data_IF_238314928096
#
_entry.id   IF_238314928096
#
_cell.length_a   1.000
_cell.length_b   1.000
_cell.length_c   1.000
_cell.angle_alpha   90.00
_cell.angle_beta   90.00
_cell.angle_gamma   90.00
#
_symmetry.space_group_name_H-M   'P 1'
#
loop_
_entity.id
_entity.type
_entity.pdbx_description
1 polymer ?
#
# COMPACT_ATOMS: atom_id res chain seq x y z
N UNK A 1 6.69 -23.43 -11.08
CA UNK A 1 6.96 -22.51 -9.44
C UNK A 1 6.08 -21.25 -9.90
N UNK A 2 5.30 -20.71 -8.56
CA UNK A 2 4.28 -19.38 -9.44
C UNK A 2 6.06 -18.31 -8.41
N UNK A 3 5.89 -17.23 -8.74
CA UNK A 3 7.06 -16.63 -8.32
C UNK A 3 6.33 -14.62 -8.06
N UNK A 4 4.92 -14.46 -8.33
CA UNK A 4 4.56 -13.65 -8.18
C UNK A 4 3.78 -13.34 -6.87
N UNK A 5 3.74 -12.74 -6.11
CA UNK A 5 2.93 -12.60 -4.70
C UNK A 5 1.96 -11.74 -5.07
N UNK A 6 0.97 -11.00 -3.99
CA UNK A 6 0.04 -10.41 -4.64
C UNK A 6 0.39 -9.31 -4.75
N UNK A 7 1.95 -8.58 -4.39
CA UNK A 7 2.22 -7.82 -4.44
C UNK A 7 3.76 -7.59 -5.22
N UNK A 8 4.06 -7.71 -6.55
CA UNK A 8 4.76 -8.16 -6.68
C UNK A 8 5.73 -9.76 -6.35
N UNK A 9 7.37 -9.40 -6.50
CA UNK A 9 7.93 -10.58 -6.17
C UNK A 9 9.02 -9.84 -4.84
N UNK A 10 8.43 -10.93 -3.82
CA UNK A 10 9.39 -10.10 -2.21
C UNK A 10 9.92 -11.57 -1.67
N UNK A 11 11.20 -11.51 -1.03
CA UNK A 11 11.68 -12.40 -0.56
C UNK A 11 12.84 -11.58 0.41
N UNK A 12 13.63 -12.65 1.11
CA UNK A 12 14.67 -12.01 1.53
C UNK A 12 15.70 -12.02 0.92
N UNK A 13 16.74 -10.59 0.67
CA UNK A 13 17.70 -10.23 0.07
C UNK A 13 19.21 -11.20 0.58
N UNK A 14 19.40 -11.74 -0.78
CA UNK A 14 20.54 -12.84 -1.05
C UNK A 14 19.97 -14.55 -0.40
N UNK A 15 18.52 -14.90 -0.40
CA UNK A 15 18.25 -15.94 -0.31
C UNK A 15 17.31 -16.41 -1.13
N UNK A 16 16.06 -16.00 -1.65
CA UNK A 16 15.21 -15.49 -2.48
C UNK A 16 15.27 -15.01 -3.99
N UNK A 17 15.95 -13.30 -2.97
CA UNK A 17 16.06 -12.33 -4.41
C UNK A 17 17.66 -12.44 -4.53
N UNK A 18 18.54 -13.43 -4.89
CA UNK A 18 19.95 -13.46 -5.64
C UNK A 18 20.19 -12.43 -6.43
N UNK A 19 20.96 -12.32 -6.73
CA UNK A 19 21.38 -11.30 -8.21
C UNK A 19 21.32 -12.38 -9.24
N UNK A 20 21.09 -13.26 -9.40
CA UNK A 20 20.63 -13.97 -10.66
C UNK A 20 19.48 -14.07 -10.76
N UNK A 21 18.61 -14.50 -9.94
CA UNK A 21 17.74 -14.72 -10.21
C UNK A 21 16.86 -13.18 -10.25
N UNK A 22 17.54 -12.30 -9.56
CA UNK A 22 16.44 -10.97 -10.24
C UNK A 22 17.41 -10.80 -11.17
N UNK A 23 18.41 -10.78 -12.44
CA UNK A 23 19.19 -10.91 -13.66
C UNK A 23 17.80 -11.42 -14.46
N UNK A 24 17.51 -12.68 -13.91
CA UNK A 24 16.95 -13.59 -14.95
C UNK A 24 15.24 -13.15 -14.80
N UNK A 25 14.87 -12.26 -13.79
CA UNK A 25 13.62 -11.81 -13.41
C UNK A 25 13.50 -10.17 -14.63
N UNK A 26 14.80 -9.80 -14.75
CA UNK A 26 14.51 -8.60 -14.97
C UNK A 26 14.47 -9.05 -16.87
N UNK A 27 15.25 -9.59 -17.41
CA UNK A 27 15.46 -9.73 -18.72
C UNK A 27 13.93 -10.68 -19.02
N UNK A 28 13.29 -11.23 -17.95
CA UNK A 28 11.73 -11.86 -18.34
C UNK A 28 10.73 -10.54 -18.58
N UNK A 29 10.93 -9.29 -17.64
CA UNK A 29 9.98 -8.69 -17.64
C UNK A 29 10.17 -8.05 -19.11
N UNK A 30 11.49 -7.22 -19.06
CA UNK A 30 11.75 -6.29 -20.11
C UNK A 30 11.55 -7.05 -21.20
N UNK A 31 11.56 -8.38 -21.69
CA UNK A 31 10.88 -9.32 -23.03
C UNK A 31 9.58 -8.79 -23.14
N UNK A 32 8.44 -9.29 -22.08
CA UNK A 32 7.61 -9.21 -21.67
C UNK A 32 6.93 -7.34 -22.32
N UNK A 33 7.68 -6.39 -21.96
CA UNK A 33 7.20 -4.70 -22.45
C UNK A 33 7.73 -4.85 -23.52
N UNK A 34 8.50 -5.44 -23.56
CA UNK A 34 9.69 -5.07 -25.56
C UNK A 34 8.21 -5.15 -26.68
N UNK A 35 7.48 -6.28 -26.00
CA UNK A 35 6.10 -6.22 -27.26
C UNK A 35 5.16 -5.32 -27.42
N UNK A 36 5.42 -4.76 -26.30
CA UNK A 36 4.59 -2.63 -26.66
C UNK A 36 5.51 -1.77 -26.44
N UNK A 37 6.79 -2.40 -26.17
CA UNK A 37 7.47 -0.71 -26.25
C UNK A 37 7.40 0.39 -26.92
N UNK A 38 7.29 1.81 -26.59
CA UNK A 38 7.23 3.03 -27.69
C UNK A 38 8.44 3.95 -27.47
N UNK A 39 9.29 3.81 -26.66
CA UNK A 39 10.39 4.52 -25.91
C UNK A 39 11.72 3.65 -25.62
N UNK A 40 11.29 2.37 -25.58
CA UNK A 40 12.54 1.77 -25.09
C UNK A 40 13.17 2.28 -23.81
N UNK A 41 12.63 2.46 -22.80
CA UNK A 41 13.41 3.12 -21.43
C UNK A 41 12.08 2.86 -20.63
N UNK A 42 12.72 1.99 -19.05
CA UNK A 42 12.31 1.38 -18.46
C UNK A 42 13.14 2.49 -17.06
N UNK A 43 12.16 2.87 -15.98
CA UNK A 43 12.34 3.58 -15.09
C UNK A 43 12.80 3.14 -13.68
N UNK A 44 13.81 2.78 -12.68
CA UNK A 44 14.30 2.00 -11.57
C UNK A 44 13.89 3.07 -10.76
N UNK A 45 13.19 2.90 -9.19
CA UNK A 45 13.56 3.57 -8.20
C UNK A 45 13.53 2.27 -7.11
N UNK A 46 13.79 2.56 -5.97
CA UNK A 46 13.77 1.80 -4.63
C UNK A 46 13.90 3.02 -3.47
N UNK A 47 13.46 2.08 -2.11
CA UNK A 47 13.30 2.52 -1.10
C UNK A 47 14.78 2.59 -0.43
N UNK A 48 14.93 2.86 0.70
CA UNK A 48 16.09 3.17 1.74
C UNK A 48 16.80 2.16 1.97
N UNK A 49 16.43 0.37 1.43
CA UNK A 49 17.31 -0.59 1.54
C UNK A 49 18.34 -1.05 1.26
N UNK A 50 19.48 -1.07 2.05
CA UNK A 50 21.14 -1.67 1.77
C UNK A 50 20.97 -2.39 0.51
N UNK A 51 20.10 -3.73 0.88
CA UNK A 51 19.95 -4.71 -0.67
C UNK A 51 19.49 -4.13 -1.88
N UNK A 52 18.79 -3.15 -1.85
CA UNK A 52 18.20 -2.04 -2.94
C UNK A 52 19.59 -1.70 -3.93
N UNK A 53 20.62 -1.87 -3.62
CA UNK A 53 21.51 -1.72 -4.33
C UNK A 53 22.06 -2.76 -5.19
N UNK A 54 21.84 -3.72 -4.75
CA UNK A 54 22.21 -5.08 -5.36
C UNK A 54 21.07 -5.72 -6.17
N UNK A 55 19.89 -5.73 -6.22
CA UNK A 55 18.74 -5.65 -6.63
C UNK A 55 19.02 -4.52 -8.10
N UNK A 56 19.04 -3.30 -7.75
CA UNK A 56 18.63 -2.40 -8.86
C UNK A 56 19.60 -2.65 -9.65
N UNK A 57 21.56 -3.23 -9.33
CA UNK A 57 22.52 -3.10 -10.43
C UNK A 57 21.99 -4.62 -11.20
N UNK A 58 21.55 -5.50 -10.43
CA UNK A 58 21.11 -6.82 -11.15
C UNK A 58 20.06 -6.35 -12.54
N UNK A 59 19.05 -5.70 -12.38
CA UNK A 59 17.65 -5.64 -13.05
C UNK A 59 18.57 -4.30 -14.38
N UNK A 60 19.56 -3.36 -13.99
CA UNK A 60 20.12 -2.74 -14.82
C UNK A 60 20.90 -3.53 -16.05
N UNK A 61 21.27 -4.37 -15.00
CA UNK A 61 22.47 -5.29 -15.87
C UNK A 61 21.46 -6.28 -17.03
N UNK A 62 20.67 -6.63 -16.68
CA UNK A 62 19.09 -7.58 -17.10
C UNK A 62 18.98 -6.51 -18.37
N UNK A 63 18.07 -5.16 -18.21
CA UNK A 63 17.27 -4.68 -18.84
C UNK A 63 18.30 -4.03 -20.11
N UNK A 64 19.98 -3.42 -20.11
CA UNK A 64 20.56 -2.84 -20.62
C UNK A 64 20.75 -4.27 -21.57
N UNK A 65 21.64 -5.55 -20.74
CA UNK A 65 21.38 -6.37 -22.03
C UNK A 65 20.85 -6.84 -23.27
N UNK A 66 19.38 -6.76 -22.58
CA UNK A 66 18.22 -6.82 -24.09
C UNK A 66 17.97 -5.61 -24.67
N UNK A 67 18.50 -4.54 -24.58
CA UNK A 67 18.56 -3.06 -25.37
C UNK A 67 17.46 -2.58 -24.65
N UNK A 68 17.03 -2.18 -23.81
CA UNK A 68 16.77 -1.18 -22.82
C UNK A 68 17.52 -0.10 -22.13
N UNK A 69 16.94 1.38 -22.63
CA UNK A 69 17.62 2.51 -21.71
C UNK A 69 16.95 2.22 -19.93
N UNK A 70 18.09 2.14 -19.18
CA UNK A 70 17.09 2.36 -17.82
C UNK A 70 17.61 3.94 -17.38
N UNK A 71 16.44 4.17 -16.64
CA UNK A 71 16.45 5.21 -15.72
C UNK A 71 16.67 5.35 -14.08
N UNK A 72 17.63 5.49 -13.59
CA UNK A 72 17.98 5.07 -12.33
C UNK A 72 17.04 6.59 -11.51
N UNK A 73 16.53 6.48 -10.09
CA UNK A 73 16.08 7.79 -9.51
C UNK A 73 16.12 7.33 -8.22
N UNK A 74 17.24 6.35 -7.72
CA UNK A 74 17.50 6.50 -6.55
C UNK A 74 15.63 5.60 -5.33
N UNK A 75 16.39 6.15 -4.09
CA UNK A 75 15.10 6.56 -3.52
C UNK A 75 13.91 7.20 -2.78
N UNK A 76 12.64 7.03 -3.07
CA UNK A 76 11.72 7.58 -4.18
C UNK A 76 10.15 6.67 -3.61
N UNK A 77 9.25 7.49 -3.24
CA UNK A 77 8.24 6.88 -2.67
C UNK A 77 7.52 5.62 -4.18
N UNK A 78 6.73 4.55 -3.78
CA UNK A 78 6.32 3.26 -4.54
C UNK A 78 5.13 4.78 -5.90
N UNK A 79 4.42 5.16 -5.29
CA UNK A 79 3.51 6.05 -6.02
C UNK A 79 4.22 7.32 -6.84
N UNK A 80 5.46 7.85 -6.23
CA UNK A 80 6.40 8.26 -7.45
C UNK A 80 7.05 7.55 -8.31
N UNK A 81 6.95 5.85 -8.50
CA UNK A 81 7.46 4.90 -9.20
C UNK A 81 6.34 5.25 -10.71
N UNK A 82 5.08 4.95 -10.12
CA UNK A 82 3.90 4.77 -10.64
C UNK A 82 3.62 6.19 -11.45
N UNK A 83 3.77 7.62 -10.76
CA UNK A 83 3.60 8.51 -11.37
C UNK A 83 4.59 9.03 -12.85
N UNK A 84 6.01 8.82 -12.09
CA UNK A 84 7.20 9.05 -13.03
C UNK A 84 7.16 8.37 -14.39
N UNK A 85 7.02 6.88 -14.44
CA UNK A 85 6.84 6.36 -15.73
C UNK A 85 6.30 6.78 -16.53
N UNK A 86 4.72 7.17 -16.03
CA UNK A 86 4.04 8.14 -16.80
C UNK A 86 4.37 9.31 -17.90
N UNK A 87 4.97 10.39 -16.71
CA UNK A 87 5.45 11.37 -16.97
C UNK A 87 6.60 11.41 -17.83
N UNK A 88 7.62 10.76 -17.36
CA UNK A 88 8.86 10.71 -18.60
C UNK A 88 8.16 9.57 -19.54
N UNK A 89 7.36 9.24 -19.82
CA UNK A 89 6.86 8.39 -21.04
C UNK A 89 7.93 6.71 -21.03
N UNK A 90 7.83 6.15 -19.79
CA UNK A 90 8.62 4.95 -19.58
C UNK A 90 7.94 3.65 -20.21
N UNK A 91 8.51 2.96 -21.04
CA UNK A 91 7.33 1.74 -21.55
C UNK A 91 6.94 0.82 -20.10
N UNK A 92 7.65 0.89 -19.18
CA UNK A 92 7.75 0.40 -17.47
C UNK A 92 7.97 1.33 -16.62
N UNK A 93 7.58 0.75 -15.49
CA UNK A 93 8.41 1.34 -14.16
C UNK A 93 8.82 0.30 -13.05
N UNK A 94 9.77 0.28 -12.47
CA UNK A 94 10.38 -0.97 -11.17
C UNK A 94 10.29 -0.26 -9.87
N UNK A 95 9.49 -0.58 -9.00
CA UNK A 95 9.99 -0.03 -7.64
C UNK A 95 10.57 -1.29 -6.82
N UNK A 96 11.53 -1.04 -6.24
CA UNK A 96 12.48 -1.67 -5.29
C UNK A 96 12.26 -1.81 -3.79
N UNK A 97 11.28 -2.52 -3.21
CA UNK A 97 10.50 -2.36 -1.96
C UNK A 97 9.98 -3.51 -1.58
N UNK A 98 10.15 -3.77 -0.07
CA UNK A 98 9.23 -4.58 0.25
C UNK A 98 8.07 -4.14 1.35
N UNK A 99 8.06 -2.87 1.11
CA UNK A 99 6.91 -2.02 1.75
C UNK A 99 7.24 -1.85 3.45
N UNK A 100 6.18 -2.48 4.48
CA UNK A 100 6.36 -2.36 5.77
C UNK A 100 7.54 -3.72 6.32
N UNK A 101 7.93 -4.52 5.33
CA UNK A 101 8.32 -5.73 6.09
C UNK A 101 9.93 -5.15 6.68
N UNK A 102 10.58 -5.75 7.33
CA UNK A 102 12.24 -5.77 8.00
C UNK A 102 13.19 -5.66 6.62
N UNK A 103 14.55 -4.98 6.99
CA UNK A 103 15.26 -4.41 6.08
C UNK A 103 15.82 -5.33 5.26
N UNK A 104 15.96 -6.90 5.97
CA UNK A 104 16.64 -7.93 5.77
C UNK A 104 15.83 -8.72 3.68
N UNK A 105 14.66 -8.36 4.13
CA UNK A 105 13.81 -8.40 3.04
C UNK A 105 13.47 -7.23 1.94
N UNK A 106 13.28 -7.70 0.53
CA UNK A 106 13.10 -6.98 -0.49
C UNK A 106 12.08 -7.22 -1.90
N UNK A 107 11.05 -6.51 -2.13
CA UNK A 107 10.61 -6.92 -3.37
C UNK A 107 10.83 -6.23 -4.82
N UNK A 108 10.57 -6.64 -6.01
CA UNK A 108 10.21 -5.82 -7.10
C UNK A 108 8.71 -5.63 -7.48
N UNK A 109 8.19 -4.64 -7.68
CA UNK A 109 6.91 -4.13 -8.44
C UNK A 109 7.26 -4.07 -9.84
N UNK A 110 6.66 -4.08 -10.58
CA UNK A 110 6.06 -3.63 -11.51
C UNK A 110 5.09 -2.61 -12.27
N UNK A 111 5.10 -1.92 -13.12
CA UNK A 111 4.25 -0.87 -13.29
C UNK A 111 4.22 -0.96 -15.12
N UNK A 112 3.04 -1.02 -15.26
CA UNK A 112 2.60 -0.65 -16.84
C UNK A 112 3.38 1.21 -17.70
N UNK A 113 3.20 1.19 -18.81
CA UNK A 113 3.58 2.49 -19.07
C UNK A 113 2.45 3.67 -18.44
N UNK A 114 1.52 3.48 -18.20
CA UNK A 114 0.50 4.18 -17.41
C UNK A 114 0.21 4.21 -15.96
N UNK A 115 1.42 3.71 -15.44
CA UNK A 115 1.47 3.43 -13.58
C UNK A 115 0.70 2.65 -13.30
N UNK A 116 0.08 1.83 -14.20
CA UNK A 116 -0.92 1.07 -13.00
C UNK A 116 -0.16 -0.44 -12.70
N UNK A 117 -0.27 -0.82 -11.79
CA UNK A 117 0.50 -2.75 -11.71
C UNK A 117 -0.09 -3.62 -12.21
N UNK A 118 0.69 -4.51 -12.86
CA UNK A 118 0.74 -5.70 -13.62
C UNK A 118 -0.74 -6.40 -13.25
N UNK A 119 -1.49 -6.83 -14.41
CA UNK A 119 -2.82 -7.68 -13.94
C UNK A 119 -1.73 -9.37 -13.92
N UNK A 120 -2.87 -10.01 -13.38
CA UNK A 120 -2.02 -11.33 -12.64
C UNK A 120 -1.89 -12.33 -14.41
N UNK A 121 -2.57 -11.64 -15.24
CA UNK A 121 -2.46 -12.34 -16.67
C UNK A 121 -1.22 -12.23 -17.32
N UNK A 122 -0.26 -10.71 -17.16
CA UNK A 122 1.11 -9.84 -17.12
C UNK A 122 1.93 -10.92 -16.16
N UNK A 123 1.52 -10.87 -15.13
CA UNK A 123 2.37 -11.23 -14.43
C UNK A 123 2.70 -12.91 -14.44
N UNK A 124 2.00 -13.99 -14.75
CA UNK A 124 1.72 -15.01 -15.50
C UNK A 124 2.34 -14.91 -16.87
N UNK A 125 2.02 -14.20 -17.74
CA UNK A 125 3.17 -14.20 -19.03
C UNK A 125 4.54 -13.93 -19.13
N UNK A 126 5.18 -12.86 -18.08
CA UNK A 126 6.37 -12.89 -17.63
C UNK A 126 6.71 -14.12 -16.50
N UNK A 127 5.97 -14.97 -15.70
CA UNK A 127 6.58 -16.22 -15.49
C UNK A 127 6.70 -17.22 -16.37
N UNK A 128 6.04 -17.22 -17.51
CA UNK A 128 5.83 -17.84 -18.67
C UNK A 128 8.00 -17.68 -18.84
N UNK A 129 8.14 -16.50 -19.42
CA UNK A 129 9.18 -15.92 -19.80
C UNK A 129 10.31 -16.75 -19.61
N UNK A 130 10.21 -16.07 -17.97
CA UNK A 130 11.32 -16.49 -16.71
C UNK A 130 11.85 -17.84 -16.96
N UNK A 131 11.01 -18.65 -17.19
CA UNK A 131 11.21 -20.39 -17.30
C UNK A 131 11.46 -20.73 -18.75
N UNK A 132 11.66 -19.93 -19.76
CA UNK A 132 11.88 -19.71 -21.01
C UNK A 132 13.99 -20.07 -21.17
N UNK A 133 14.45 -20.89 -20.79
CA UNK A 133 15.85 -20.53 -20.77
C UNK A 133 16.64 -20.21 -22.14
N UNK A 134 16.02 -20.96 -23.51
CA UNK A 134 16.20 -20.41 -24.89
C UNK A 134 16.08 -19.24 -25.20
N UNK A 135 14.79 -18.44 -24.93
CA UNK A 135 14.41 -17.65 -24.92
C UNK A 135 14.88 -16.54 -24.23
N UNK A 136 15.29 -16.73 -23.25
CA UNK A 136 16.16 -15.45 -22.23
C UNK A 136 17.79 -15.68 -22.93
N UNK A 137 18.27 -16.62 -23.07
CA UNK A 137 19.62 -16.66 -23.81
C UNK A 137 19.95 -16.11 -24.75
N UNK A 138 18.88 -16.16 -25.84
CA UNK A 138 18.60 -15.92 -27.22
C UNK A 138 18.59 -14.33 -27.18
N UNK A 139 18.18 -14.15 -26.24
CA UNK A 139 17.65 -12.40 -26.25
C UNK A 139 18.95 -11.03 -26.10
N UNK A 140 20.08 -11.67 -25.52
CA UNK A 140 21.00 -10.65 -25.44
C UNK A 140 21.14 -9.66 -26.91
N UNK A 141 22.13 -8.80 -26.70
CA UNK A 141 22.00 -7.69 -27.83
C UNK A 141 23.16 -7.60 -27.50
N UNK A 142 23.89 -7.29 -28.86
CA UNK A 142 25.25 -6.88 -29.33
C UNK A 142 25.31 -5.67 -29.47
N UNK A 143 27.16 -4.81 -29.23
CA UNK A 143 27.37 -3.70 -30.02
C UNK A 143 26.42 -2.61 -29.79
N UNK A 144 26.42 -1.88 -30.58
CA UNK A 144 25.46 -0.40 -30.46
C UNK A 144 23.99 -1.17 -29.85
N UNK A 145 23.22 -2.30 -29.96
CA UNK A 145 22.08 -2.69 -29.87
C UNK A 145 21.90 -2.68 -28.09
N UNK A 146 23.09 -2.59 -27.44
CA UNK A 146 23.27 -2.63 -26.08
C UNK A 146 22.68 -1.47 -25.37
N UNK A 147 21.99 -1.54 -24.65
CA UNK A 147 21.46 -0.67 -23.99
C UNK A 147 21.94 0.34 -22.44
N UNK A 148 21.80 1.66 -22.66
CA UNK A 148 22.27 2.27 -21.65
C UNK A 148 21.34 2.73 -20.61
N UNK A 149 22.31 2.90 -19.13
CA UNK A 149 21.72 3.37 -18.30
C UNK A 149 22.08 4.92 -17.35
N UNK A 150 21.38 5.71 -16.77
CA UNK A 150 21.83 6.71 -16.69
C UNK A 150 20.90 7.05 -15.21
N UNK A 151 21.27 7.77 -14.31
CA UNK A 151 20.78 8.60 -12.77
C UNK A 151 20.67 9.86 -13.52
N UNK A 152 19.08 9.86 -12.84
CA UNK A 152 18.65 11.13 -12.44
C UNK A 152 17.92 11.71 -11.54
N UNK A 153 18.80 12.33 -10.44
CA UNK A 153 18.55 12.82 -9.03
C UNK A 153 17.70 14.16 -8.85
N UNK A 154 17.52 15.00 -10.09
CA UNK A 154 16.66 15.76 -9.55
C UNK A 154 14.90 15.53 -9.80
N UNK A 155 14.36 14.58 -9.89
CA UNK A 155 13.06 13.88 -10.26
C UNK A 155 12.48 14.50 -9.10
N UNK A 156 12.86 14.47 -7.61
CA UNK A 156 11.83 14.52 -6.85
C UNK A 156 11.28 15.68 -6.81
N UNK A 157 11.64 16.79 -7.78
CA UNK A 157 10.33 18.02 -7.93
C UNK A 157 9.68 18.03 -8.84
N UNK A 158 9.69 17.22 -9.56
CA UNK A 158 8.63 16.44 -10.25
C UNK A 158 7.38 16.14 -9.28
N UNK A 159 7.57 14.97 -8.82
CA UNK A 159 6.60 14.44 -7.78
C UNK A 159 6.05 15.25 -6.51
N UNK A 160 7.25 16.22 -5.79
CA UNK A 160 6.46 17.28 -5.17
C UNK A 160 5.74 18.18 -6.07
N UNK A 161 5.63 18.57 -7.08
CA UNK A 161 4.74 19.23 -8.27
C UNK A 161 3.56 18.57 -7.78
N UNK A 162 3.63 17.54 -8.30
CA UNK A 162 2.31 16.36 -8.56
C UNK A 162 1.11 16.32 -7.24
N UNK A 163 2.51 16.54 -6.25
CA UNK A 163 1.98 15.81 -4.69
C UNK A 163 0.77 17.40 -4.56
N UNK A 164 1.51 18.07 -4.72
CA UNK A 164 0.66 19.79 -4.46
C UNK A 164 0.02 20.09 -5.26
N UNK A 165 -0.62 19.92 -6.25
CA UNK A 165 -1.63 19.71 -7.18
C UNK A 165 -2.86 19.10 -6.71
N UNK A 166 -2.52 17.91 -5.69
CA UNK A 166 -4.01 17.63 -5.24
C UNK A 166 -4.52 18.24 -4.12
N UNK A 167 -3.32 18.91 -3.43
CA UNK A 167 -3.94 19.91 -2.07
C UNK A 167 -4.53 21.21 -2.82
N UNK A 168 -5.85 22.07 -2.07
CA UNK A 168 -6.74 22.72 -2.59
C UNK A 168 -5.97 24.10 -2.80
N UNK A 169 -5.65 24.68 -3.92
CA UNK A 169 -5.04 25.93 -4.16
C UNK A 169 -5.49 27.22 -3.15
N UNK A 170 -6.16 27.10 -2.79
CA UNK A 170 -6.80 28.41 -1.62
C UNK A 170 -6.33 28.21 -0.03
N UNK A 171 -6.23 26.63 -0.31
CA UNK A 171 -5.44 26.26 0.87
C UNK A 171 -4.11 26.72 1.39
N UNK A 172 -3.55 26.67 2.75
CA UNK A 172 -2.30 26.66 2.80
C UNK A 172 -2.35 26.01 4.71
N UNK A 173 -1.18 25.17 5.00
CA UNK A 173 -0.95 24.72 6.15
C UNK A 173 -0.41 25.45 7.32
N UNK A 174 -0.45 27.07 6.76
CA UNK A 174 0.52 28.00 7.82
C UNK A 174 -0.44 27.79 9.30
N UNK A 175 0.52 27.54 10.25
CA UNK A 175 -0.16 27.74 11.72
C UNK A 175 -0.87 26.35 12.04
N UNK A 176 -0.33 25.20 11.08
CA UNK A 176 -0.45 23.47 11.31
C UNK A 176 0.64 23.56 12.00
N UNK A 177 0.95 22.72 13.09
CA UNK A 177 2.03 21.64 13.45
C UNK A 177 1.91 20.09 13.35
N UNK A 178 2.58 20.00 12.17
CA UNK A 178 2.85 18.52 11.96
C UNK A 178 4.10 17.56 12.12
N UNK A 179 3.92 16.56 12.76
CA UNK A 179 4.80 15.43 12.89
C UNK A 179 4.70 14.50 12.05
N UNK A 180 6.01 14.30 11.21
CA UNK A 180 5.92 13.27 10.22
C UNK A 180 7.08 12.41 10.35
N UNK A 181 6.54 11.07 10.68
CA UNK A 181 7.10 9.49 10.60
C UNK A 181 7.72 8.99 9.38
N UNK A 182 8.80 9.28 8.87
CA UNK A 182 8.91 8.80 7.56
C UNK A 182 9.31 7.17 7.78
N UNK A 183 9.41 6.68 8.52
CA UNK A 183 10.08 5.08 8.79
C UNK A 183 11.83 4.87 8.06
N UNK A 184 12.31 5.76 8.50
CA UNK A 184 13.72 5.71 7.59
C UNK A 184 13.60 5.46 6.39
N UNK A 185 12.43 5.46 5.86
CA UNK A 185 12.10 4.75 4.42
C UNK A 185 12.22 5.99 2.83
N UNK A 186 11.90 5.66 2.30
CA UNK A 186 11.18 6.47 0.74
C UNK A 186 10.69 8.05 0.97
N UNK A 187 10.21 8.01 1.89
CA UNK A 187 9.63 9.63 2.25
C UNK A 187 10.27 10.47 2.58
N UNK A 188 11.25 10.08 2.94
CA UNK A 188 12.31 10.57 4.00
C UNK A 188 12.96 12.34 3.47
N UNK A 189 12.85 12.14 2.19
CA UNK A 189 13.41 13.65 1.43
C UNK A 189 12.31 14.52 0.85
N UNK A 190 11.02 13.52 0.53
CA UNK A 190 9.63 14.40 -0.60
C UNK A 190 8.76 14.96 0.58
N UNK A 191 8.94 14.17 1.59
CA UNK A 191 7.40 14.51 2.96
C UNK A 191 7.94 16.49 3.21
N UNK A 192 9.29 16.07 4.20
CA UNK A 192 9.50 17.18 4.33
C UNK A 192 9.14 18.84 3.80
N UNK A 193 9.72 18.40 2.41
CA UNK A 193 10.06 19.60 2.02
C UNK A 193 8.12 20.06 1.19
N UNK A 194 7.40 18.74 0.96
CA UNK A 194 6.01 18.77 0.80
C UNK A 194 5.26 20.26 1.66
N UNK A 195 5.21 19.58 3.11
CA UNK A 195 4.40 19.83 3.73
C UNK A 195 5.04 21.74 4.16
N UNK A 196 6.53 21.77 4.45
CA UNK A 196 7.06 23.01 4.44
C UNK A 196 6.41 24.04 3.42
N UNK A 197 6.71 23.33 1.94
CA UNK A 197 6.94 24.67 0.64
C UNK A 197 4.95 24.43 1.34
N UNK A 198 4.10 23.96 1.49
CA UNK A 198 2.55 24.43 1.89
C UNK A 198 2.60 25.29 3.01
N UNK A 199 3.46 25.50 4.05
CA UNK A 199 4.06 26.17 4.70
C UNK A 199 3.83 25.67 6.22
N UNK A 200 3.58 24.41 6.68
CA UNK A 200 3.62 23.84 7.72
C UNK A 200 4.73 23.74 8.79
N UNK A 201 4.53 24.09 10.04
CA UNK A 201 5.42 23.77 11.35
C UNK A 201 5.79 22.32 10.95
N UNK A 202 6.93 22.13 10.68
CA UNK A 202 7.26 20.38 10.47
C UNK A 202 8.37 20.13 11.22
N UNK A 203 8.25 18.72 12.36
CA UNK A 203 8.83 17.64 12.91
C UNK A 203 8.77 17.11 12.29
N UNK A 204 10.34 16.52 12.00
CA UNK A 204 10.65 14.91 11.26
C UNK A 204 11.16 14.09 12.45
N UNK A 205 10.82 12.66 11.83
CA UNK A 205 11.44 11.85 12.66
C UNK A 205 11.57 10.44 11.88
N UNK A 206 12.80 9.51 12.41
CA UNK A 206 12.77 8.73 11.40
C UNK A 206 13.06 8.87 10.30
N UNK A 207 13.90 9.94 9.57
CA UNK A 207 14.42 10.61 9.05
C UNK A 207 15.78 10.45 8.37
N UNK A 208 16.65 9.86 9.09
CA UNK A 208 17.96 8.90 8.89
C UNK A 208 17.92 7.88 8.46
N UNK A 209 18.03 7.11 7.50
CA UNK A 209 18.03 6.32 6.85
C UNK A 209 19.58 5.32 6.79
N UNK A 210 19.92 4.36 7.31
CA UNK A 210 21.48 3.62 7.22
C UNK A 210 21.22 2.82 6.34
N UNK A 211 20.43 2.02 5.40
CA UNK A 211 19.71 0.54 4.77
C UNK A 211 19.43 -0.54 5.75
N UNK A 212 19.52 -0.23 7.06
CA UNK A 212 19.31 -1.34 8.00
C UNK A 212 18.22 -0.47 9.24
N UNK A 213 18.27 0.26 8.97
CA UNK A 213 16.72 1.11 9.94
C UNK A 213 15.68 1.55 8.87
N UNK A 214 15.19 0.85 8.16
CA UNK A 214 13.62 1.08 7.58
C UNK A 214 12.62 0.28 8.09
N UNK A 215 11.66 0.85 8.93
CA UNK A 215 10.48 0.28 9.31
C UNK A 215 11.17 -0.16 10.80
N UNK A 216 12.08 0.18 11.37
CA UNK A 216 12.99 -0.27 12.93
C UNK A 216 12.42 0.11 13.92
N UNK A 217 10.80 -0.25 14.33
CA UNK A 217 9.89 0.56 15.40
C UNK A 217 9.51 1.37 15.33
N UNK A 218 9.45 2.13 13.84
CA UNK A 218 8.53 3.34 13.37
C UNK A 218 7.74 3.15 12.26
N UNK A 219 7.25 4.02 11.76
CA UNK A 219 6.46 4.27 10.92
C UNK A 219 4.64 3.39 10.78
N UNK A 220 4.16 3.10 9.75
CA UNK A 220 2.90 2.88 9.77
C UNK A 220 2.62 1.75 10.77
N UNK A 221 3.75 0.97 10.94
CA UNK A 221 3.90 -0.09 12.21
C UNK A 221 3.78 -0.17 13.32
N UNK A 222 4.48 1.13 13.65
CA UNK A 222 5.03 1.12 15.00
C UNK A 222 5.13 2.63 15.26
N UNK A 223 3.30 3.08 15.07
CA UNK A 223 2.76 4.58 15.42
C UNK A 223 3.13 5.02 16.57
N UNK A 224 3.75 4.47 17.79
CA UNK A 224 3.32 4.88 19.60
C UNK A 224 4.88 6.22 19.59
N UNK A 225 5.85 6.06 18.59
CA UNK A 225 6.77 7.07 18.67
C UNK A 225 6.30 8.53 18.43
N UNK A 226 5.23 7.91 16.86
CA UNK A 226 4.72 9.56 16.64
C UNK A 226 3.25 9.99 17.77
N UNK A 227 2.97 9.36 18.33
CA UNK A 227 1.93 9.51 19.33
C UNK A 227 3.20 10.47 20.41
N UNK A 228 3.21 9.81 20.60
CA UNK A 228 4.03 10.30 21.65
C UNK A 228 5.16 12.01 21.18
N UNK A 229 5.15 12.22 20.37
CA UNK A 229 5.79 13.21 19.75
C UNK A 229 4.64 14.03 19.50
N UNK A 230 3.66 14.36 18.79
CA UNK A 230 2.64 14.98 18.76
C UNK A 230 2.15 15.44 19.71
N UNK A 231 2.26 14.72 21.03
CA UNK A 231 1.13 15.17 22.09
C UNK A 231 2.70 16.16 22.71
N UNK A 232 3.69 15.95 22.76
CA UNK A 232 5.00 16.16 23.21
C UNK A 232 5.25 17.74 22.44
N UNK A 233 5.35 18.04 21.58
CA UNK A 233 5.09 19.18 20.76
C UNK A 233 4.18 19.86 20.24
N UNK A 234 3.08 19.32 21.00
CA UNK A 234 1.59 19.91 20.91
C UNK A 234 0.74 19.68 19.27
N UNK A 235 1.66 19.40 18.35
CA UNK A 235 1.03 19.07 16.83
C UNK A 235 -0.20 18.74 16.70
N UNK A 236 -0.83 19.62 15.69
CA UNK A 236 -2.19 19.23 15.10
C UNK A 236 -2.02 17.41 14.44
N UNK A 237 -1.27 17.70 14.37
CA UNK A 237 -1.22 16.20 13.36
C UNK A 237 0.06 15.21 13.31
N UNK A 238 -0.21 14.51 13.44
CA UNK A 238 1.11 13.22 12.95
C UNK A 238 0.59 12.33 11.78
N UNK A 239 1.95 11.94 11.14
CA UNK A 239 1.42 11.11 9.71
C UNK A 239 2.50 10.39 10.05
N UNK A 240 2.61 8.80 9.86
CA UNK A 240 3.43 7.99 9.59
C UNK A 240 3.25 6.97 8.79
N UNK A 241 4.54 7.29 7.66
CA UNK A 241 4.24 6.61 6.38
C UNK A 241 4.81 5.06 6.38
N UNK A 242 4.82 4.11 5.75
CA UNK A 242 5.65 2.72 6.17
C UNK A 242 6.78 2.93 4.75
N UNK A 243 7.32 1.88 4.50
CA UNK A 243 9.19 2.15 4.08
C UNK A 243 9.18 2.89 2.40
N UNK A 244 7.87 2.43 1.95
CA UNK A 244 7.74 2.93 0.38
C UNK A 244 6.71 3.78 0.13
N UNK A 245 6.01 4.28 1.49
CA UNK A 245 5.37 5.18 1.68
C UNK A 245 3.78 5.32 0.63
N UNK A 246 3.51 3.91 0.34
CA UNK A 246 2.07 3.75 -0.19
C UNK A 246 1.26 3.96 0.88
N UNK A 247 0.91 3.57 2.27
CA UNK A 247 0.52 3.81 3.46
C UNK A 247 0.52 4.74 4.29
N UNK A 248 -0.28 5.28 4.89
CA UNK A 248 -0.37 6.22 6.20
C UNK A 248 -1.22 5.84 6.98
N UNK A 249 -0.39 6.25 8.18
CA UNK A 249 -1.57 5.93 9.71
C UNK A 249 -1.50 7.60 10.24
N UNK A 250 -2.58 8.25 10.37
CA UNK A 250 -2.43 9.38 10.73
C UNK A 250 -2.70 9.39 12.68
N UNK A 251 -2.29 10.21 13.63
CA UNK A 251 -2.49 10.46 14.55
C UNK A 251 -2.88 12.35 14.66
N UNK A 252 -3.80 12.29 15.18
CA UNK A 252 -4.91 12.89 16.25
C UNK A 252 -4.13 14.40 16.85
N UNK A 253 -4.47 15.27 16.99
CA UNK A 253 -3.86 16.45 18.29
C UNK A 253 -3.93 15.96 19.33
N UNK A 254 -4.16 15.24 20.09
CA UNK A 254 -4.14 14.42 21.32
C UNK A 254 -3.41 13.21 21.41
N UNK A 255 -3.13 12.80 19.85
CA UNK A 255 -2.10 11.58 19.99
C UNK A 255 -2.54 10.14 19.80
N UNK A 256 -4.41 10.38 19.65
CA UNK A 256 -4.69 8.90 19.44
C UNK A 256 -4.73 8.84 18.05
N UNK A 257 -4.21 7.49 17.67
CA UNK A 257 -3.80 6.40 16.39
C UNK A 257 -5.56 6.77 15.28
N UNK A 258 -5.79 7.16 14.64
CA UNK A 258 -7.11 7.11 13.87
C UNK A 258 -6.91 5.81 13.15
N UNK A 259 -8.20 5.04 13.68
CA UNK A 259 -8.33 3.54 12.18
C UNK A 259 -8.25 4.30 10.72
N UNK A 260 -8.03 3.11 10.35
CA UNK A 260 -7.80 3.53 8.22
C UNK A 260 -9.32 3.56 8.25
N UNK A 261 -10.14 2.66 8.62
CA UNK A 261 -11.87 2.89 8.66
C UNK A 261 -12.42 4.40 8.70
N UNK A 262 -12.26 5.01 9.91
CA UNK A 262 -12.51 6.53 9.93
C UNK A 262 -11.89 7.20 8.98
N UNK A 263 -10.87 7.14 8.79
CA UNK A 263 -9.97 7.74 7.57
C UNK A 263 -10.49 7.57 6.10
N UNK A 264 -11.13 6.81 5.80
CA UNK A 264 -12.25 5.98 4.48
C UNK A 264 -13.27 6.69 4.73
N UNK A 265 -13.87 7.04 5.66
CA UNK A 265 -15.13 7.65 6.06
C UNK A 265 -14.73 9.00 6.14
N UNK A 266 -14.66 9.61 6.83
CA UNK A 266 -14.37 10.84 6.47
C UNK A 266 -13.93 11.94 5.05
N UNK A 267 -12.97 10.52 4.63
CA UNK A 267 -12.39 11.61 3.30
C UNK A 267 -13.40 11.32 2.42
N UNK A 268 -13.77 10.05 2.14
CA UNK A 268 -15.36 9.64 1.63
C UNK A 268 -16.17 10.70 1.67
N UNK A 269 -16.62 11.61 2.60
CA UNK A 269 -17.27 12.18 2.87
C UNK A 269 -16.81 13.75 2.48
N UNK A 270 -15.31 13.97 2.65
CA UNK A 270 -15.10 14.87 2.16
C UNK A 270 -15.01 15.37 0.86
N UNK A 271 -14.72 14.18 0.23
CA UNK A 271 -14.66 13.72 -1.48
C UNK A 271 -15.84 14.26 -1.86
N UNK A 272 -17.11 13.93 -1.16
CA UNK A 272 -18.56 14.20 -1.74
C UNK A 272 -18.96 15.62 -1.76
N UNK A 273 -18.56 16.12 -0.27
CA UNK A 273 -18.70 17.45 -0.09
C UNK A 273 -17.82 18.50 -1.15
N UNK A 274 -17.15 18.10 -2.12
CA UNK A 274 -16.40 18.57 -3.17
C UNK A 274 -16.92 18.18 -4.15
N UNK A 275 -17.45 17.39 -4.37
CA UNK A 275 -18.42 17.11 -6.08
C UNK A 275 -16.71 16.09 -6.37
N UNK A 276 -16.20 15.48 -5.92
CA UNK A 276 -14.88 15.38 -6.26
C UNK A 276 -15.30 13.21 -6.26
N UNK A 277 -16.31 13.00 -6.17
CA UNK A 277 -16.44 11.63 -6.30
C UNK A 277 -17.17 11.31 -7.73
N UNK A 278 -16.22 10.27 -8.83
CA UNK A 278 -17.15 10.15 -9.81
C UNK A 278 -18.02 9.05 -9.82
N UNK A 279 -18.31 8.50 -8.26
CA UNK A 279 -19.60 7.72 -8.23
C UNK A 279 -19.44 7.78 -6.83
N UNK A 280 -21.02 7.15 -6.51
CA UNK A 280 -21.27 7.25 -4.94
C UNK A 280 -20.56 5.83 -4.02
N UNK A 281 -19.82 5.00 -4.85
CA UNK A 281 -19.18 3.71 -4.39
C UNK A 281 -18.08 4.70 -3.61
N UNK A 282 -17.79 4.22 -2.53
CA UNK A 282 -16.38 4.01 -1.83
C UNK A 282 -16.21 2.65 -1.52
N UNK A 283 -14.78 2.26 -1.94
CA UNK A 283 -14.12 0.79 -1.99
C UNK A 283 -13.36 0.49 -1.22
N UNK A 284 -13.51 -0.64 -0.37
CA UNK A 284 -12.85 -1.21 0.60
C UNK A 284 -12.71 -2.44 1.07
N UNK A 285 -12.15 -3.05 1.28
CA UNK A 285 -11.49 -4.49 1.67
C UNK A 285 -13.14 -4.93 2.45
N UNK A 286 -12.85 -6.60 2.46
CA UNK A 286 -13.49 -7.14 3.32
C UNK A 286 -13.13 -7.11 4.47
N UNK A 287 -12.05 -6.59 4.98
CA UNK A 287 -11.40 -6.24 6.32
C UNK A 287 -12.06 -5.43 6.97
N UNK A 288 -12.75 -4.55 6.54
CA UNK A 288 -13.42 -2.75 7.01
C UNK A 288 -14.36 -2.97 7.83
N UNK A 289 -14.40 -2.13 8.64
CA UNK A 289 -15.48 -2.32 10.10
C UNK A 289 -16.82 -1.93 9.55
N UNK A 290 -17.81 -2.63 9.85
CA UNK A 290 -19.35 -2.80 9.69
C UNK A 290 -20.01 -1.31 9.79
N UNK A 291 -19.60 -0.26 11.19
CA UNK A 291 -19.62 0.60 11.49
C UNK A 291 -19.29 1.75 10.22
N UNK A 292 -18.16 1.83 9.32
CA UNK A 292 -17.80 2.30 8.11
C UNK A 292 -19.29 2.04 7.03
N UNK A 293 -19.97 0.54 7.31
CA UNK A 293 -21.01 0.80 6.15
C UNK A 293 -21.87 1.29 6.57
N UNK A 294 -22.43 1.77 7.63
CA UNK A 294 -23.43 2.05 8.16
C UNK A 294 -23.52 3.92 8.35
N UNK A 295 -21.93 4.26 8.48
CA UNK A 295 -21.75 5.16 8.65
C UNK A 295 -21.85 6.06 7.07
N UNK A 296 -21.51 5.46 6.29
CA UNK A 296 -21.30 5.55 4.45
C UNK A 296 -22.51 5.77 4.01
N UNK A 297 -23.44 4.67 4.56
CA UNK A 297 -24.97 5.01 4.07
C UNK A 297 -25.80 5.91 4.27
N UNK A 298 -25.35 6.66 6.19
CA UNK A 298 -25.91 7.78 6.35
C UNK A 298 -25.95 9.06 6.08
N UNK A 299 -24.70 8.36 5.06
CA UNK A 299 -24.36 9.44 4.08
C UNK A 299 -24.48 9.86 2.78
N UNK A 300 -25.18 9.22 2.09
CA UNK A 300 -25.88 8.69 1.25
C UNK A 300 -24.69 8.17 0.09
N UNK A 301 -23.80 7.20 0.58
CA UNK A 301 -22.62 6.54 -0.19
C UNK A 301 -23.14 5.30 0.31
N UNK A 302 -22.28 4.43 -1.08
CA UNK A 302 -22.44 3.05 -0.80
C UNK A 302 -20.88 2.36 -1.06
N UNK A 303 -21.14 1.03 0.29
CA UNK A 303 -19.49 0.68 0.69
C UNK A 303 -19.89 -0.58 -0.02
N UNK A 304 -18.67 -0.74 -1.30
CA UNK A 304 -18.58 -1.58 -2.21
C UNK A 304 -17.11 -2.76 -1.48
N UNK A 305 -17.25 -4.01 -1.51
CA UNK A 305 -16.27 -4.42 -0.67
C UNK A 305 -15.71 -5.49 -2.25
N UNK A 306 -14.64 -5.51 -1.50
CA UNK A 306 -13.30 -6.80 -2.54
C UNK A 306 -12.63 -7.43 -1.45
N UNK A 307 -12.07 -8.02 -1.98
CA UNK A 307 -10.84 -9.35 -1.92
C UNK A 307 -9.77 -8.24 -1.04
N UNK A 308 -9.25 -9.23 -0.59
CA UNK A 308 -7.82 -8.06 0.77
C UNK A 308 -6.67 -8.31 -0.16
N UNK A 309 -6.04 -7.03 -0.55
CA UNK A 309 -5.41 -6.46 -1.43
C UNK A 309 -5.48 -5.19 -2.20
N UNK A 310 -4.08 -4.41 -2.07
CA UNK A 310 -4.17 -3.18 -2.78
C UNK A 310 -5.22 -3.30 -4.42
N UNK A 311 -4.47 -4.31 -5.37
CA UNK A 311 -4.92 -4.70 -6.56
C UNK A 311 -6.11 -4.88 -6.82
N UNK A 312 -6.54 -5.51 -5.64
CA UNK A 312 -8.23 -5.82 -5.51
C UNK A 312 -8.89 -4.47 -5.46
N UNK A 313 -8.52 -3.84 -4.50
CA UNK A 313 -9.25 -2.77 -4.24
C UNK A 313 -8.98 -1.56 -5.76
N UNK A 314 -8.43 -1.79 -6.30
CA UNK A 314 -7.62 -1.34 -7.60
C UNK A 314 -8.55 -1.31 -8.54
N UNK A 315 -8.51 -2.66 -8.74
CA UNK A 315 -9.35 -3.50 -9.77
C UNK A 315 -11.38 -2.87 -9.41
N UNK A 316 -11.63 -3.24 -8.65
CA UNK A 316 -13.01 -3.13 -8.01
C UNK A 316 -13.55 -1.18 -8.12
N UNK A 317 -12.50 -0.61 -7.69
CA UNK A 317 -12.69 0.83 -8.12
C UNK A 317 -12.80 1.12 -9.61
N UNK A 318 -12.05 0.54 -10.57
CA UNK A 318 -12.41 0.17 -12.36
C UNK A 318 -14.01 0.18 -12.49
N UNK A 319 -14.06 -1.21 -11.65
CA UNK A 319 -15.16 -1.83 -11.97
C UNK A 319 -16.71 -1.01 -11.76
N UNK A 320 -16.26 -0.31 -10.54
CA UNK A 320 -17.49 0.54 -10.03
C UNK A 320 -17.60 2.07 -10.64
N UNK A 321 -16.89 2.44 -11.31
CA UNK A 321 -16.38 3.79 -11.80
C UNK A 321 -15.99 4.58 -10.38
N UNK A 322 -15.01 4.46 -9.18
CA UNK A 322 -15.02 4.55 -8.31
C UNK A 322 -13.82 5.56 -8.56
N UNK A 323 -13.57 6.80 -8.14
CA UNK A 323 -12.29 7.48 -7.87
C UNK A 323 -11.26 7.45 -6.24
N UNK A 324 -12.18 7.21 -5.57
CA UNK A 324 -11.58 6.69 -3.98
C UNK A 324 -12.03 5.50 -3.55
N UNK A 325 -11.25 4.89 -2.74
CA UNK A 325 -10.98 3.37 -1.70
C UNK A 325 -9.77 3.28 -1.03
N UNK A 326 -10.04 2.06 -0.62
CA UNK A 326 -9.16 1.90 0.10
C UNK A 326 -8.70 0.74 1.31
N UNK A 327 -7.54 0.76 2.12
CA UNK A 327 -7.58 -0.37 2.80
C UNK A 327 -7.40 0.31 4.71
N UNK A 328 -8.00 -0.61 5.57
CA UNK A 328 -7.84 0.00 6.85
C UNK A 328 -6.90 0.14 7.36
N UNK A 329 -5.61 -0.73 6.35
CA UNK A 329 -4.48 -0.77 6.53
C UNK A 329 -3.37 0.78 6.69
N UNK A 330 -4.42 1.43 6.00
CA UNK A 330 -4.16 2.64 5.53
C UNK A 330 -3.33 3.37 3.93
N UNK A 331 -3.41 2.31 3.01
CA UNK A 331 -3.34 1.85 2.07
C UNK A 331 -4.79 2.67 1.02
N UNK A 332 -4.58 4.32 0.57
CA UNK A 332 -5.76 4.93 0.51
C UNK A 332 -5.54 5.31 -0.65
N UNK A 333 -6.18 5.34 -2.42
CA UNK A 333 -6.19 5.54 -3.60
C UNK A 333 -7.42 6.73 -3.60
N UNK A 334 -6.81 7.57 -4.08
CA UNK A 334 -7.01 8.58 -5.06
C UNK A 334 -7.08 8.75 -6.13
N UNK A 335 -7.61 8.34 -7.31
CA UNK A 335 -7.52 7.74 -8.21
C UNK A 335 -6.97 8.84 -9.34
N UNK A 336 -7.71 9.83 -9.26
CA UNK A 336 -7.51 11.07 -9.63
C UNK A 336 -6.13 12.07 -9.57
N UNK A 337 -5.73 11.70 -8.65
CA UNK A 337 -4.15 12.07 -8.40
C UNK A 337 -2.80 10.70 -8.53
N UNK A 338 -3.28 10.04 -7.94
CA UNK A 338 -2.16 8.65 -7.66
C UNK A 338 -3.12 7.17 -8.53
N UNK A 339 -2.43 6.59 -9.28
CA UNK A 339 -2.71 5.19 -9.68
C UNK A 339 -2.62 3.96 -8.87
N UNK A 340 -2.44 4.21 -7.45
CA UNK A 340 -2.06 3.37 -6.41
C UNK A 340 -2.05 4.21 -4.90
N UNK A 341 -1.91 3.39 -4.06
CA UNK A 341 -1.73 4.45 -2.66
C UNK A 341 -0.97 5.12 -2.99
N UNK A 342 -0.80 5.96 -2.39
CA UNK A 342 0.14 7.50 -1.91
C UNK A 342 0.02 8.12 -0.42
N UNK A 343 0.69 7.43 0.46
CA UNK A 343 0.26 8.00 1.85
C UNK A 343 0.56 9.78 1.85
N UNK A 344 1.43 10.34 0.87
CA UNK A 344 1.63 11.72 0.68
C UNK A 344 -0.01 12.34 0.24
N UNK A 345 -0.17 11.76 -1.15
CA UNK A 345 -1.63 12.53 -0.99
C UNK A 345 -2.91 12.23 -0.14
N UNK A 346 -2.84 11.09 0.90
CA UNK A 346 -3.42 11.23 1.65
C UNK A 346 -3.62 12.13 2.92
N UNK A 347 -2.33 12.42 3.15
CA UNK A 347 -2.05 13.10 4.61
C UNK A 347 -2.08 14.68 4.08
N UNK A 348 -2.01 14.84 3.28
CA UNK A 348 -2.53 16.38 2.09
C UNK A 348 -3.92 16.33 2.21
N UNK A 349 -4.87 15.16 2.10
CA UNK A 349 -6.27 15.22 2.23
C UNK A 349 -6.84 15.71 3.16
N UNK A 350 -6.22 14.75 4.37
CA UNK A 350 -6.53 15.16 6.01
C UNK A 350 -6.47 16.47 6.30
N UNK A 351 -5.68 16.61 5.96
CA UNK A 351 -4.60 18.40 6.26
C UNK A 351 -5.75 19.01 5.75
N UNK A 352 -5.94 19.18 4.31
CA UNK A 352 -7.23 19.76 4.14
C UNK A 352 -8.55 19.64 4.55
N UNK A 353 -8.92 18.63 4.76
CA UNK A 353 -10.41 18.02 5.37
C UNK A 353 -10.22 18.78 6.79
N UNK A 354 -9.62 18.70 7.74
CA UNK A 354 -9.04 19.61 9.06
C UNK A 354 -9.01 20.95 9.39
N UNK A 355 -8.52 21.81 7.79
CA UNK A 355 -8.50 23.18 7.45
C UNK A 355 -10.15 23.01 7.45
N UNK A 356 -10.36 22.64 6.26
CA UNK A 356 -12.17 23.27 5.70
C UNK A 356 -13.03 22.60 7.18
N UNK A 357 -12.99 21.94 7.70
CA UNK A 357 -13.77 21.45 9.04
C UNK A 357 -13.57 22.50 10.24
N UNK A 358 -12.85 23.50 10.52
CA UNK A 358 -12.54 24.46 11.19
C UNK A 358 -12.88 23.46 12.59
N UNK A 359 -11.93 22.35 12.77
CA UNK A 359 -12.19 21.60 13.71
C UNK A 359 -10.74 21.43 13.69
N UNK A 360 -10.68 20.65 15.26
CA UNK A 360 -9.87 20.38 15.82
C UNK A 360 -9.56 18.77 15.61
N UNK A 361 -7.95 18.47 15.23
CA UNK A 361 -8.10 16.71 14.06
C UNK A 361 -9.04 15.83 15.19
N UNK A 362 -8.85 15.60 16.47
CA UNK A 362 -9.64 14.54 17.01
C UNK A 362 -10.68 14.31 16.97
N UNK A 363 -11.56 15.48 16.39
CA UNK A 363 -13.09 15.93 16.33
C UNK A 363 -13.20 15.61 14.64
N UNK A 364 -12.53 16.40 14.20
CA UNK A 364 -12.98 15.98 12.32
C UNK A 364 -12.80 14.65 12.06
N UNK A 365 -11.76 13.58 12.77
CA UNK A 365 -10.92 12.66 12.37
C UNK A 365 -11.58 11.37 13.02
N UNK A 366 -12.74 12.20 13.93
CA UNK A 366 -13.72 10.54 14.63
C UNK A 366 -14.99 10.98 14.16
N UNK A 367 -15.43 10.54 12.95
CA UNK A 367 -16.92 10.97 12.94
C UNK A 367 -17.86 9.64 13.57
N UNK A 368 -17.50 8.38 14.06
CA UNK A 368 -18.43 7.72 14.24
C UNK A 368 -17.38 6.22 15.31
N UNK A 369 -18.33 5.51 15.79
CA UNK A 369 -17.22 4.62 16.37
C UNK A 369 -17.22 3.16 16.12
N UNK A 370 -16.28 2.78 16.14
CA UNK A 370 -16.08 1.12 15.60
C UNK A 370 -16.91 0.28 16.65
N UNK A 371 -17.61 -0.68 15.42
CA UNK A 371 -17.84 -2.31 16.44
C UNK A 371 -16.67 -2.98 16.96
N UNK A 372 -16.51 -3.38 17.72
CA UNK A 372 -15.74 -4.41 18.28
C UNK A 372 -15.58 -5.36 17.74
N UNK A 373 -14.32 -5.76 17.15
CA UNK A 373 -13.87 -6.63 16.20
C UNK A 373 -12.86 -7.34 16.58
N UNK A 374 -12.64 -8.84 16.91
CA UNK A 374 -12.09 -10.21 17.10
C UNK A 374 -10.95 -10.85 15.88
N UNK A 375 -9.72 -10.46 16.17
CA UNK A 375 -8.73 -11.30 14.89
C UNK A 375 -8.61 -12.28 15.29
N UNK A 376 -8.08 -13.66 15.60
CA UNK A 376 -7.61 -15.05 15.83
C UNK A 376 -7.18 -15.48 14.65
N UNK A 377 -5.61 -15.66 14.80
CA UNK A 377 -4.86 -16.58 14.23
C UNK A 377 -4.39 -18.15 14.62
N UNK A 378 -5.42 -18.67 14.32
CA UNK A 378 -4.86 -20.55 14.96
C UNK A 378 -4.06 -21.31 13.71
N UNK A 379 -3.07 -21.47 14.77
CA UNK A 379 -2.15 -22.74 13.89
C UNK A 379 -2.91 -24.04 13.36
N UNK A 380 -2.76 -24.39 12.67
CA UNK A 380 -3.48 -25.40 12.16
C UNK A 380 -2.68 -26.68 11.07
N UNK A 381 -2.62 -27.81 11.37
CA UNK A 381 -2.01 -29.25 10.91
C UNK A 381 -2.43 -29.30 9.26
N UNK A 382 -3.41 -29.38 9.26
CA UNK A 382 -4.39 -29.66 7.94
C UNK A 382 -5.21 -28.04 7.27
N UNK A 383 -5.71 -28.28 5.81
CA UNK A 383 -6.38 -27.18 5.69
C UNK A 383 -7.48 -27.62 4.93
N UNK A 384 -8.80 -28.86 5.23
CA UNK A 384 -9.64 -29.39 4.40
C UNK A 384 -10.90 -28.11 4.36
N UNK A 385 -11.30 -28.12 3.35
CA UNK A 385 -12.44 -27.31 2.76
C UNK A 385 -13.47 -27.08 4.13
N UNK A 386 -13.73 -26.06 4.25
CA UNK A 386 -13.94 -25.44 5.80
C UNK A 386 -15.73 -26.12 5.69
N UNK A 387 -16.25 -26.16 4.85
CA UNK A 387 -17.48 -26.50 4.35
C UNK A 387 -17.79 -28.17 4.55
N UNK A 388 -16.41 -28.80 4.58
CA UNK A 388 -16.66 -30.36 5.24
C UNK A 388 -16.62 -30.10 6.69
N UNK A 389 -16.26 -29.31 7.53
CA UNK A 389 -16.43 -29.83 8.97
C UNK A 389 -17.67 -29.98 9.31
N UNK A 390 -18.08 -30.86 10.06
CA UNK A 390 -19.16 -31.21 10.54
C UNK A 390 -19.35 -30.06 12.02
N UNK A 391 -20.54 -29.68 11.45
CA UNK A 391 -21.05 -28.37 12.43
C UNK A 391 -20.75 -27.23 12.44
N UNK A 392 -20.18 -26.78 10.94
CA UNK A 392 -19.34 -25.54 10.49
C UNK A 392 -20.72 -24.74 9.76
N UNK A 393 -21.20 -25.20 8.91
CA UNK A 393 -22.63 -24.46 8.82
C UNK A 393 -23.82 -24.59 9.46
N UNK A 394 -23.55 -24.98 10.87
CA UNK A 394 -24.62 -24.61 11.66
C UNK A 394 -24.11 -23.05 12.52
N UNK A 395 -22.91 -23.68 12.87
CA UNK A 395 -22.09 -22.58 13.67
C UNK A 395 -22.10 -20.60 12.73
N UNK A 396 -22.25 -21.51 11.18
CA UNK A 396 -22.35 -19.70 10.72
C UNK A 396 -23.89 -19.49 10.84
N UNK A 397 -24.92 -20.09 10.82
CA UNK A 397 -26.26 -19.80 10.86
C UNK A 397 -26.42 -19.16 12.12
N UNK A 398 -25.98 -19.09 12.56
CA UNK A 398 -25.75 -19.21 14.39
C UNK A 398 -25.13 -17.74 14.24
N UNK A 399 -24.11 -17.51 14.22
CA UNK A 399 -23.90 -16.49 13.88
C UNK A 399 -24.32 -15.38 13.37
N UNK A 400 -25.02 -15.66 12.18
CA UNK A 400 -25.80 -14.68 10.87
C UNK A 400 -27.27 -14.23 12.45
N UNK A 401 -27.84 -15.27 12.77
CA UNK A 401 -29.01 -14.69 13.44
C UNK A 401 -28.63 -13.92 14.74
N UNK A 402 -26.85 -14.31 15.12
CA UNK A 402 -26.70 -13.19 16.24
C UNK A 402 -26.18 -11.93 15.51
N UNK A 403 -26.90 -11.48 14.27
CA UNK A 403 -25.88 -10.57 13.29
C UNK A 403 -25.28 -9.77 13.54
N UNK A 404 -23.76 -11.35 13.85
CA UNK A 404 -22.30 -11.73 14.14
C UNK A 404 -21.88 -11.57 12.73
N UNK A 405 -21.13 -10.83 11.91
CA UNK A 405 -20.51 -10.47 10.86
C UNK A 405 -19.07 -11.46 11.23
N UNK A 406 -18.88 -12.60 10.03
CA UNK A 406 -17.73 -13.66 10.54
C UNK A 406 -17.18 -13.14 8.96
N UNK A 407 -15.42 -13.26 9.01
CA UNK A 407 -14.57 -13.59 8.22
C UNK A 407 -13.82 -14.88 8.43
N UNK A 408 -13.47 -16.40 8.10
CA UNK A 408 -13.19 -17.32 8.47
C UNK A 408 -12.64 -17.57 7.23
N UNK A 409 -11.04 -17.87 7.36
CA UNK A 409 -9.99 -18.02 5.97
C UNK A 409 -8.63 -18.92 6.19
N UNK A 410 -8.48 -19.62 5.46
CA UNK A 410 -7.09 -19.81 5.73
C UNK A 410 -5.87 -19.03 5.38
N UNK A 411 -4.73 -18.94 5.83
CA UNK A 411 -3.50 -18.36 5.16
C UNK A 411 -3.51 -19.10 3.80
N UNK A 412 -2.81 -18.20 2.77
CA UNK A 412 -2.22 -18.60 1.50
C UNK A 412 -0.83 -19.03 1.70
N UNK A 413 -0.34 -18.66 2.91
CA UNK A 413 1.45 -18.64 3.05
C UNK A 413 1.59 -19.02 4.16
N UNK A 414 0.74 -19.46 5.19
CA UNK A 414 1.09 -19.89 6.14
C UNK A 414 0.03 -20.99 6.90
N UNK A 415 0.57 -22.13 7.65
CA UNK A 415 0.06 -23.21 8.13
C UNK A 415 -1.52 -22.22 9.30
N UNK A 416 -1.92 -21.50 8.83
CA UNK A 416 -2.75 -20.68 10.05
C UNK A 416 -4.67 -20.67 9.37
N UNK A 417 -5.52 -20.72 9.97
CA UNK A 417 -6.72 -20.31 10.30
C UNK A 417 -7.12 -18.62 10.88
N UNK A 418 -7.59 -18.15 9.99
CA UNK A 418 -7.89 -16.70 10.57
C UNK A 418 -9.10 -16.53 10.45
N UNK A 419 -9.79 -16.13 11.86
CA UNK A 419 -10.85 -15.82 12.01
C UNK A 419 -11.34 -14.43 12.74
N UNK A 420 -12.41 -14.08 12.09
CA UNK A 420 -12.65 -12.09 12.28
C UNK A 420 -14.04 -12.52 12.47
N UNK A 421 -14.23 -12.22 13.89
CA UNK A 421 -15.72 -11.84 14.12
C UNK A 421 -15.67 -10.22 14.08
N UNK A 422 -16.56 -9.89 14.04
CA UNK A 422 -17.59 -8.31 14.68
C UNK A 422 -19.05 -8.05 14.49
N UNK A 423 -19.01 -7.70 15.88
CA UNK A 423 -20.90 -7.02 16.52
C UNK A 423 -20.94 -6.24 17.54
N UNK A 424 -21.90 -5.64 17.80
CA UNK A 424 -22.12 -4.30 18.41
C UNK A 424 -21.37 -4.49 20.02
N UNK A 425 -22.47 -5.78 20.64
CA UNK A 425 -21.82 -6.52 22.00
C UNK A 425 -20.76 -7.56 21.57
N UNK A 426 -19.62 -6.33 22.89
CA UNK A 426 -18.25 -6.94 22.71
C UNK A 426 -18.14 -9.05 23.60
N UNK A 427 -19.08 -8.65 24.92
CA UNK A 427 -19.44 -9.66 25.40
C UNK A 427 -19.76 -10.98 25.20
N UNK A 428 -20.77 -10.81 23.93
CA UNK A 428 -21.36 -11.71 23.05
C UNK A 428 -20.42 -11.99 21.64
N UNK A 429 -19.07 -11.11 21.39
CA UNK A 429 -18.26 -10.93 20.64
C UNK A 429 -17.37 -12.05 21.26
N UNK A 430 -16.74 -11.95 22.10
CA UNK A 430 -15.84 -12.95 23.44
C UNK A 430 -16.24 -14.49 22.90
N UNK A 431 -17.39 -14.29 23.72
CA UNK A 431 -18.04 -15.74 23.95
C UNK A 431 -18.21 -16.61 22.83
N UNK A 432 -18.33 -16.08 21.73
CA UNK A 432 -18.69 -16.61 20.29
C UNK A 432 -17.16 -16.70 19.74
N UNK A 433 -16.37 -15.95 20.04
CA UNK A 433 -15.08 -16.13 19.29
C UNK A 433 -14.27 -17.70 20.14
N UNK A 434 -14.37 -17.91 21.40
CA UNK A 434 -14.10 -18.72 22.04
C UNK A 434 -14.62 -20.05 21.86
N UNK A 435 -16.22 -19.96 21.81
CA UNK A 435 -16.76 -21.38 21.05
C UNK A 435 -16.23 -21.93 19.69
N UNK A 436 -15.98 -20.70 18.79
CA UNK A 436 -14.99 -20.82 17.46
C UNK A 436 -13.63 -21.59 17.48
N UNK A 437 -12.78 -21.33 18.47
CA UNK A 437 -11.73 -21.49 18.64
C UNK A 437 -11.34 -23.14 18.75
N UNK A 438 -12.70 -23.38 20.02
CA UNK A 438 -12.37 -24.67 20.32
C UNK A 438 -13.10 -25.41 19.27
N UNK A 439 -14.07 -25.15 18.42
CA UNK A 439 -14.40 -25.75 17.14
C UNK A 439 -13.49 -26.39 16.39
N UNK A 440 -12.81 -25.24 16.21
CA UNK A 440 -11.60 -25.45 14.93
C UNK A 440 -10.38 -25.50 15.49
N UNK A 441 -9.97 -26.17 16.68
CA UNK A 441 -8.95 -26.62 17.37
C UNK A 441 -9.35 -28.39 17.62
N UNK A 442 -10.52 -28.45 17.83
CA UNK A 442 -10.88 -30.01 17.76
C UNK A 442 -11.06 -30.75 16.75
N UNK A 443 -10.92 -29.85 15.21
CA UNK A 443 -10.87 -30.44 13.89
C UNK A 443 -9.87 -29.93 13.10
N UNK A 444 -8.86 -29.37 13.43
CA UNK A 444 -8.01 -28.59 12.63
C UNK A 444 -6.18 -29.22 13.27
N UNK A 445 -6.01 -29.01 14.43
CA UNK A 445 -4.89 -28.99 15.66
C UNK A 445 -4.66 -30.40 15.75
#
# INVERSE_FOLDING_TARGET
MKIFGTDGVRGKAGVKLTPMFVMRLGIAAGLYFKKHSKTNKILIGKDTRKSGYMVENALVSALTSIGYNVIQIGPMPTPAIAFLTEDMRCDAGIMISASHNPFEDNGIKFFNSYGYKLKEEEEKAIEEIFHDEELLHSSYKVGESVGSAKRIDDVIGRYIVHLKHSFPKHLNLQNLRIVLDTANGAAYKVAPVVFSELGADVLVINDEPNGCNINEQCGALHPNQLSQEVKKYRADLGFAFDGDADRLVVVDNLGNIVHGDKLLGVLGVYQKSKNALSSQAIVATNMSNLALKEYLKSQDLELKHCAIGDKFVSECMQLNKANFGGEQSGHIIFSDYAKTGDGLVCALQVSALVLESKQVSSVALNPFELYPQNLVNLNVQKKPPLESLKGYSTLLKELDKLEIRHLIRYSGTENKLRILLEAKDEKLLELKMQELKEFFEGHLC
#
